data_IF_102037973427
#
_entry.id   IF_102037973427
#
_cell.length_a   1.000
_cell.length_b   1.000
_cell.length_c   1.000
_cell.angle_alpha   90.00
_cell.angle_beta   90.00
_cell.angle_gamma   90.00
#
_symmetry.space_group_name_H-M   'P 1'
#
loop_
_entity.id
_entity.type
_entity.pdbx_description
1 polymer ?
#
# COMPACT_ATOMS: atom_id res chain seq x y z
N UNK A 1 -12.82 20.02 -12.11
CA UNK A 1 -12.92 19.10 -13.03
C UNK A 1 -12.09 19.09 -14.11
N UNK A 2 -11.45 19.96 -14.41
CA UNK A 2 -10.69 20.57 -15.73
C UNK A 2 -9.05 19.64 -15.19
N UNK A 3 -8.53 19.74 -14.45
CA UNK A 3 -7.26 19.52 -14.03
C UNK A 3 -7.07 17.95 -13.44
N UNK A 4 -8.50 17.38 -13.42
CA UNK A 4 -9.04 16.12 -12.94
C UNK A 4 -8.49 15.71 -14.23
N UNK A 5 -9.30 16.29 -15.36
CA UNK A 5 -9.17 15.69 -16.67
C UNK A 5 -7.77 15.49 -17.42
N UNK A 6 -6.89 16.46 -17.04
CA UNK A 6 -5.23 16.51 -17.03
C UNK A 6 -4.80 15.38 -16.40
N UNK A 7 -5.36 15.41 -15.49
CA UNK A 7 -4.40 14.26 -14.42
C UNK A 7 -4.74 12.91 -15.06
N UNK A 8 -5.73 12.52 -15.50
CA UNK A 8 -6.14 11.14 -16.19
C UNK A 8 -5.58 10.93 -17.20
N UNK A 9 -4.74 11.81 -18.00
CA UNK A 9 -4.38 11.70 -19.50
C UNK A 9 -2.80 11.12 -19.10
N UNK A 10 -2.53 10.92 -17.75
CA UNK A 10 -1.33 10.38 -17.52
C UNK A 10 -0.95 8.81 -17.75
N UNK A 11 -2.26 8.09 -17.76
CA UNK A 11 -2.25 6.61 -17.94
C UNK A 11 -2.07 6.47 -19.66
N UNK A 12 -2.50 7.38 -20.34
CA UNK A 12 -2.36 7.28 -21.99
C UNK A 12 -1.10 7.61 -22.49
N UNK A 13 -0.74 9.00 -22.03
CA UNK A 13 0.94 9.94 -22.03
C UNK A 13 1.71 8.76 -21.32
N UNK A 14 1.69 8.01 -20.36
CA UNK A 14 2.48 7.29 -19.88
C UNK A 14 2.99 6.33 -20.90
N UNK A 15 2.04 5.60 -20.91
CA UNK A 15 1.52 4.35 -22.17
C UNK A 15 2.56 4.49 -23.28
N UNK A 16 2.70 5.63 -24.00
CA UNK A 16 3.36 5.67 -25.09
C UNK A 16 4.42 5.94 -25.09
N UNK A 17 4.95 7.31 -23.71
CA UNK A 17 6.25 7.08 -23.43
C UNK A 17 6.92 5.42 -23.53
N UNK A 18 6.34 5.06 -22.49
CA UNK A 18 6.88 3.31 -22.59
C UNK A 18 7.04 2.70 -23.89
N UNK A 19 6.15 2.92 -24.47
CA UNK A 19 6.18 2.02 -25.51
C UNK A 19 6.97 2.64 -26.83
N UNK A 20 7.47 3.86 -26.46
CA UNK A 20 8.38 4.42 -27.52
C UNK A 20 10.00 4.39 -26.84
N UNK A 21 9.78 3.52 -25.71
CA UNK A 21 11.58 3.55 -24.72
C UNK A 21 11.69 2.27 -25.25
N UNK A 22 12.95 1.95 -25.53
CA UNK A 22 13.68 0.81 -25.94
C UNK A 22 13.94 -0.19 -24.20
N UNK A 23 13.98 -1.52 -24.89
CA UNK A 23 14.30 -2.59 -23.77
C UNK A 23 13.14 -2.54 -22.69
N UNK A 24 12.00 -1.50 -22.86
CA UNK A 24 10.76 -1.48 -22.09
C UNK A 24 10.24 -3.20 -22.03
N UNK A 25 9.64 -4.15 -20.58
CA UNK A 25 8.51 -5.23 -21.49
C UNK A 25 7.80 -4.99 -21.74
N UNK A 26 6.90 -5.56 -22.93
CA UNK A 26 5.93 -5.40 -23.17
C UNK A 26 4.55 -5.10 -23.12
N UNK A 27 4.31 -5.66 -21.53
CA UNK A 27 3.59 -5.72 -20.65
C UNK A 27 3.36 -4.42 -19.66
N UNK A 28 4.74 -3.94 -19.63
CA UNK A 28 4.58 -2.19 -18.85
C UNK A 28 3.94 -1.04 -19.62
N UNK A 29 4.09 -0.54 -20.73
CA UNK A 29 2.79 0.27 -21.18
C UNK A 29 1.66 -0.71 -20.94
N UNK A 30 1.37 -1.66 -21.20
CA UNK A 30 -0.17 -1.96 -20.82
C UNK A 30 -0.82 -1.81 -19.42
N UNK A 31 0.33 -2.43 -18.18
CA UNK A 31 0.04 -1.67 -16.82
C UNK A 31 -0.04 -0.37 -16.83
N UNK A 32 0.68 0.43 -17.45
CA UNK A 32 0.44 2.25 -17.56
C UNK A 32 -1.00 2.52 -18.04
N UNK A 33 -1.24 1.80 -18.80
CA UNK A 33 -2.83 1.93 -19.52
C UNK A 33 -3.93 2.20 -18.82
N UNK A 34 -3.53 0.67 -18.22
CA UNK A 34 -4.53 -0.12 -17.47
C UNK A 34 -5.18 0.10 -16.11
N UNK A 35 -3.99 0.49 -15.12
CA UNK A 35 -3.91 0.62 -13.93
C UNK A 35 -5.03 1.24 -13.01
N UNK A 36 -5.56 2.31 -14.05
CA UNK A 36 -6.75 2.60 -13.15
C UNK A 36 -8.49 1.93 -13.68
N UNK A 37 -8.30 0.99 -14.65
CA UNK A 37 -9.22 0.52 -15.30
C UNK A 37 -9.97 -1.29 -13.73
N UNK A 38 -11.27 -0.89 -13.58
CA UNK A 38 -11.74 -1.69 -12.47
C UNK A 38 -12.20 -3.05 -12.87
N UNK A 39 -12.21 -3.54 -12.19
CA UNK A 39 -12.89 -4.90 -12.78
C UNK A 39 -14.60 -5.26 -13.16
N UNK A 40 -15.21 -3.97 -12.43
CA UNK A 40 -16.48 -3.79 -12.58
C UNK A 40 -16.50 -3.22 -13.85
N UNK A 41 -15.93 -3.10 -14.81
CA UNK A 41 -15.65 -1.72 -15.86
C UNK A 41 -15.77 -0.20 -15.51
N UNK A 42 -15.82 0.10 -14.21
CA UNK A 42 -15.55 1.10 -13.97
C UNK A 42 -14.05 1.95 -13.78
N UNK A 43 -13.66 3.39 -13.82
CA UNK A 43 -12.58 3.80 -13.93
C UNK A 43 -12.28 4.37 -15.21
N UNK A 44 -10.69 4.46 -15.51
CA UNK A 44 -10.42 5.08 -16.60
C UNK A 44 -9.21 4.72 -17.42
N UNK A 45 -8.73 4.27 -18.45
CA UNK A 45 -9.25 5.52 -19.11
C UNK A 45 -10.73 5.07 -19.82
N UNK A 46 -12.23 5.88 -19.87
CA UNK A 46 -13.29 5.59 -20.35
C UNK A 46 -13.26 4.99 -21.63
N UNK A 47 -14.83 3.98 -22.12
CA UNK A 47 -15.02 3.59 -23.28
C UNK A 47 -13.94 1.88 -23.21
N UNK A 48 -12.88 1.82 -22.62
CA UNK A 48 -12.36 0.47 -22.43
C UNK A 48 -12.82 -0.47 -21.96
N UNK A 49 -13.17 -1.64 -23.02
CA UNK A 49 -13.98 -2.80 -22.30
C UNK A 49 -12.66 -3.61 -22.57
N UNK A 50 -12.48 -4.16 -21.16
CA UNK A 50 -11.53 -5.12 -21.31
C UNK A 50 -12.41 -6.49 -20.79
N UNK A 51 -12.31 -7.98 -21.03
CA UNK A 51 -13.02 -8.94 -20.74
C UNK A 51 -12.06 -9.47 -19.36
N UNK A 52 -10.86 -9.34 -19.27
CA UNK A 52 -10.11 -9.64 -17.61
C UNK A 52 -9.01 -8.68 -17.61
N UNK A 53 -8.42 -8.37 -16.47
CA UNK A 53 -7.01 -7.22 -16.51
C UNK A 53 -6.44 -8.26 -16.39
N UNK A 54 -5.08 -7.99 -16.88
CA UNK A 54 -3.89 -9.01 -16.67
C UNK A 54 -3.10 -8.89 -15.18
N UNK A 55 -2.64 -9.89 -14.48
CA UNK A 55 -2.38 -9.98 -13.32
C UNK A 55 -1.37 -8.67 -13.04
N UNK A 56 -0.43 -7.93 -13.59
CA UNK A 56 0.56 -6.73 -13.34
C UNK A 56 -0.44 -5.43 -13.56
N UNK A 57 -1.36 -5.64 -13.96
CA UNK A 57 -2.51 -4.14 -14.18
C UNK A 57 -2.86 -4.43 -12.69
N UNK A 58 -3.82 -5.35 -12.01
CA UNK A 58 -4.43 -6.04 -10.64
C UNK A 58 -3.55 -5.37 -9.72
N UNK A 59 -2.20 -5.72 -9.86
CA UNK A 59 -1.59 -5.66 -8.58
C UNK A 59 -1.10 -4.18 -8.46
N UNK A 60 -1.20 -3.16 -10.14
CA UNK A 60 -0.36 -2.28 -10.00
C UNK A 60 -1.59 -1.30 -9.34
N UNK A 61 -2.48 -1.45 -10.11
CA UNK A 61 -3.62 -0.78 -9.55
C UNK A 61 -4.35 -1.14 -7.62
N UNK A 62 -3.71 -2.14 -7.25
CA UNK A 62 -3.68 -1.90 -5.41
C UNK A 62 -2.59 -1.25 -5.47
N UNK A 63 -1.46 -1.94 -5.20
CA UNK A 63 -0.16 -0.50 -4.92
C UNK A 63 -0.39 0.71 -5.23
N UNK A 64 -0.82 1.42 -6.29
CA UNK A 64 -1.18 2.52 -6.92
C UNK A 64 -2.39 3.70 -5.57
N UNK A 65 -3.21 2.50 -5.48
CA UNK A 65 -4.30 2.98 -4.21
C UNK A 65 -3.57 3.14 -2.71
N UNK A 66 -3.16 1.97 -2.67
CA UNK A 66 -2.31 1.81 -1.19
C UNK A 66 -1.41 3.29 -0.96
N UNK A 67 -0.30 3.27 -2.39
CA UNK A 67 0.65 4.46 -1.93
C UNK A 67 0.01 5.73 -1.93
N UNK A 68 -1.16 6.09 -3.00
CA UNK A 68 -1.64 7.32 -2.93
C UNK A 68 -2.47 7.52 -1.80
N UNK A 69 -2.91 6.91 -0.92
CA UNK A 69 -3.38 6.87 0.44
C UNK A 69 -2.58 7.02 1.76
N UNK A 70 -1.40 6.16 1.56
CA UNK A 70 -0.55 6.58 2.31
C UNK A 70 0.44 8.10 2.29
N UNK A 71 0.94 8.56 1.13
CA UNK A 71 1.35 9.70 0.55
C UNK A 71 0.35 10.86 1.30
N UNK A 72 1.36 11.89 1.73
CA UNK A 72 1.03 13.14 1.89
C UNK A 72 0.60 13.74 0.81
N UNK A 73 -0.55 14.60 0.66
CA UNK A 73 -0.73 15.34 -1.22
C UNK A 73 -1.24 16.81 -0.40
N UNK A 74 -0.97 17.46 -1.76
CA UNK A 74 -1.56 18.85 -1.09
C UNK A 74 -3.22 18.93 -0.95
N UNK A 75 -3.63 18.01 -1.25
CA UNK A 75 -5.37 18.19 -0.86
C UNK A 75 -5.69 17.05 -0.09
N UNK A 76 -4.96 16.16 0.72
CA UNK A 76 -5.11 15.30 1.62
C UNK A 76 -3.95 14.95 2.27
N UNK A 77 -4.18 14.80 3.33
CA UNK A 77 -3.11 14.33 4.74
C UNK A 77 -2.74 12.18 4.66
N UNK A 78 -1.58 12.02 4.89
CA UNK A 78 -1.56 10.70 4.59
C UNK A 78 -2.73 9.51 5.94
N UNK A 79 -3.03 8.37 5.51
CA UNK A 79 -3.99 7.42 6.14
C UNK A 79 -2.90 6.77 6.94
N UNK A 80 -3.94 6.51 7.77
CA UNK A 80 -3.07 5.49 8.73
C UNK A 80 -3.61 3.77 7.89
N UNK A 81 -2.35 2.84 8.09
CA UNK A 81 -2.25 1.67 7.07
C UNK A 81 -3.69 0.86 7.86
N UNK A 82 -4.14 0.80 9.04
CA UNK A 82 -5.48 0.51 8.87
C UNK A 82 -6.30 0.35 8.11
N UNK A 83 -6.68 1.81 7.92
CA UNK A 83 -7.40 2.87 7.48
C UNK A 83 -7.59 1.71 5.35
N UNK A 84 -6.07 2.43 5.31
CA UNK A 84 -6.14 2.11 3.88
C UNK A 84 -6.28 0.33 3.43
N UNK A 85 -6.17 -0.43 3.96
CA UNK A 85 -6.33 -1.90 4.26
C UNK A 85 -7.99 -1.84 4.07
N UNK A 86 -8.51 -1.21 4.97
CA UNK A 86 -10.18 -1.06 4.89
C UNK A 86 -11.04 -0.54 3.90
N UNK A 87 -10.21 0.54 3.22
CA UNK A 87 -10.59 0.80 2.01
C UNK A 87 -10.81 -0.50 0.86
N UNK A 88 -9.04 -0.91 0.45
CA UNK A 88 -8.98 -2.02 -0.59
C UNK A 88 -10.22 -3.01 0.02
N UNK A 89 -10.02 -3.53 1.12
CA UNK A 89 -11.31 -4.71 1.67
C UNK A 89 -12.72 -4.21 1.09
N UNK A 90 -13.05 -3.10 1.56
CA UNK A 90 -14.20 -2.76 1.08
C UNK A 90 -14.31 -2.43 -0.35
N UNK A 91 -13.91 -2.19 -1.70
CA UNK A 91 -13.81 -2.48 -2.89
C UNK A 91 -13.16 -3.86 -3.18
N UNK A 92 -12.94 -5.00 -2.88
CA UNK A 92 -12.75 -6.12 -3.43
C UNK A 92 -13.88 -6.99 -3.90
N UNK A 93 -13.87 -7.46 -5.28
CA UNK A 93 -14.72 -8.24 -5.69
C UNK A 93 -15.20 -6.79 -6.51
N UNK A 94 -15.07 -5.98 -6.78
CA UNK A 94 -15.72 -4.54 -7.14
C UNK A 94 -14.88 -4.03 -7.87
N UNK A 95 -14.22 -3.61 -7.85
CA UNK A 95 -12.99 -2.88 -8.28
C UNK A 95 -11.54 -3.56 -8.55
N UNK A 96 -11.25 -4.21 -7.78
CA UNK A 96 -10.40 -5.53 -7.57
C UNK A 96 -10.63 -6.68 -6.82
N UNK A 97 -9.75 -7.58 -7.73
CA UNK A 97 -9.45 -8.74 -6.78
C UNK A 97 -9.63 -9.54 -5.52
N UNK A 98 -10.52 -9.77 -5.52
CA UNK A 98 -10.61 -10.22 -4.04
C UNK A 98 -9.28 -11.35 -3.49
N UNK A 99 -8.68 -12.06 -4.21
CA UNK A 99 -7.54 -12.74 -3.65
C UNK A 99 -6.43 -12.15 -3.89
N UNK A 100 -6.02 -11.09 -4.51
CA UNK A 100 -4.99 -10.00 -4.65
C UNK A 100 -5.08 -9.17 -3.29
N UNK A 101 -6.10 -8.32 -2.99
CA UNK A 101 -6.00 -7.80 -2.17
C UNK A 101 -5.99 -8.27 -0.63
N UNK A 102 -6.50 -9.59 -0.72
CA UNK A 102 -6.39 -10.45 0.92
C UNK A 102 -5.14 -10.33 0.52
N UNK A 103 -3.96 -11.06 -0.16
CA UNK A 103 -2.38 -11.40 -0.65
C UNK A 103 -2.23 -9.86 -0.20
N UNK A 104 -2.14 -8.72 -1.44
CA UNK A 104 -1.84 -7.92 -0.55
C UNK A 104 -1.55 -7.22 0.86
N UNK A 105 -2.86 -7.59 1.80
CA UNK A 105 -2.99 -6.82 3.02
C UNK A 105 -2.35 -8.19 4.27
N UNK A 106 -2.29 -8.95 3.48
CA UNK A 106 -1.15 -10.10 4.39
C UNK A 106 0.26 -9.92 4.39
N UNK A 107 0.82 -9.48 3.39
CA UNK A 107 2.41 -8.98 2.87
C UNK A 107 2.82 -7.73 3.69
N UNK A 108 1.70 -6.55 3.88
CA UNK A 108 1.83 -5.60 3.64
C UNK A 108 1.72 -5.38 5.34
N UNK A 109 0.86 -6.20 5.86
CA UNK A 109 0.87 -6.79 7.65
C UNK A 109 -0.20 -4.72 7.70
N UNK A 110 -0.59 -4.69 8.95
CA UNK A 110 -1.14 -3.72 10.31
C UNK A 110 -0.22 -2.67 10.17
N UNK A 111 1.39 -3.37 10.14
CA UNK A 111 2.31 -2.03 10.44
C UNK A 111 3.33 -2.62 9.55
N UNK A 112 3.31 -2.03 8.75
CA UNK A 112 4.85 -2.07 7.84
C UNK A 112 6.28 -1.35 8.34
N UNK A 113 6.87 -2.29 7.26
CA UNK A 113 8.61 -1.75 7.81
C UNK A 113 8.98 -0.51 7.62
N UNK A 114 9.12 0.54 8.50
CA UNK A 114 9.53 2.10 8.70
C UNK A 114 8.20 2.15 8.98
N UNK A 115 7.08 2.07 9.64
CA UNK A 115 6.05 2.44 10.44
C UNK A 115 6.89 3.04 11.82
N UNK A 116 6.76 4.59 12.45
CA UNK A 116 6.56 4.49 13.65
C UNK A 116 4.99 3.93 14.57
N UNK A 117 5.54 3.39 15.26
CA UNK A 117 4.37 2.81 16.03
C UNK A 117 5.05 3.34 17.93
N UNK A 118 4.08 3.53 18.78
CA UNK A 118 4.05 3.39 20.40
C UNK A 118 3.32 2.11 20.55
N UNK A 119 4.47 1.28 21.47
CA UNK A 119 4.20 0.07 22.01
C UNK A 119 2.99 0.84 23.31
N UNK A 120 2.21 -0.34 23.88
CA UNK A 120 1.64 -0.54 25.42
C UNK A 120 2.81 -0.15 26.82
N UNK A 121 3.94 -0.14 26.53
CA UNK A 121 4.63 -0.51 27.43
C UNK A 121 5.40 1.23 27.32
N UNK A 122 4.67 2.45 26.97
CA UNK A 122 4.85 3.76 26.42
C UNK A 122 6.36 3.76 25.66
N UNK A 123 6.86 2.75 25.26
CA UNK A 123 8.20 2.89 23.92
C UNK A 123 7.89 3.42 22.89
N UNK A 124 8.46 4.05 22.17
CA UNK A 124 8.27 4.32 20.32
C UNK A 124 9.30 3.67 20.05
N UNK A 125 8.95 3.09 18.74
CA UNK A 125 9.78 2.53 17.63
C UNK A 125 9.63 2.68 16.61
N UNK A 126 10.32 1.95 15.57
CA UNK A 126 10.06 1.58 13.79
C UNK A 126 10.05 0.29 13.94
N UNK A 127 8.90 -0.03 12.81
CA UNK A 127 8.86 -1.30 12.46
C UNK A 127 9.56 -2.03 11.74
N UNK A 128 10.62 -3.25 11.82
CA UNK A 128 11.93 -3.45 11.29
C UNK A 128 11.30 -4.56 10.11
N UNK A 129 10.38 -5.19 10.69
CA UNK A 129 9.95 -6.66 10.18
C UNK A 129 8.45 -6.95 10.40
N UNK A 130 8.01 -7.46 9.54
CA UNK A 130 6.16 -7.90 9.55
C UNK A 130 6.71 -9.23 9.86
N UNK A 131 6.02 -9.98 10.96
CA UNK A 131 5.78 -11.24 11.50
C UNK A 131 4.26 -11.91 10.46
N UNK A 132 4.36 -12.56 9.38
CA UNK A 132 3.45 -13.48 9.08
C UNK A 132 2.25 -13.81 8.84
N UNK A 133 2.60 -15.00 10.57
CA UNK A 133 1.60 -16.01 11.34
C UNK A 133 0.80 -14.68 12.13
N UNK A 134 1.23 -13.58 12.67
CA UNK A 134 0.40 -12.83 13.64
C UNK A 134 0.84 -11.00 12.99
N UNK A 135 0.18 -10.51 11.99
CA UNK A 135 0.71 -9.41 11.62
C UNK A 135 0.59 -8.05 12.77
N UNK A 136 0.14 -8.47 13.57
CA UNK A 136 -0.48 -7.55 14.64
C UNK A 136 1.41 -7.15 15.69
N UNK A 137 1.88 -7.98 15.17
CA UNK A 137 3.15 -8.73 16.15
C UNK A 137 4.53 -8.08 15.47
N UNK A 138 4.85 -6.93 14.92
CA UNK A 138 6.42 -6.71 14.21
C UNK A 138 7.13 -7.10 14.95
N UNK A 139 8.46 -7.22 14.29
CA UNK A 139 9.55 -6.74 15.01
C UNK A 139 9.81 -5.22 15.06
N UNK A 140 10.50 -4.50 16.12
CA UNK A 140 9.86 -3.04 16.24
C UNK A 140 11.37 -2.75 16.36
N UNK A 141 12.40 -1.51 16.51
CA UNK A 141 13.44 -0.53 16.93
C UNK A 141 13.30 -0.04 17.53
N UNK A 142 13.26 0.01 18.94
CA UNK A 142 12.86 0.91 20.01
C UNK A 142 13.96 1.94 19.51
N UNK A 143 13.97 3.38 19.75
CA UNK A 143 14.08 4.54 19.18
C UNK A 143 14.00 5.80 20.94
N UNK A 144 12.85 5.45 21.18
CA UNK A 144 12.50 6.64 22.45
C UNK A 144 11.87 5.82 23.83
N UNK A 145 12.09 6.17 24.58
CA UNK A 145 12.28 5.27 25.86
C UNK A 145 10.80 6.08 26.27
N UNK A 146 9.67 5.29 27.31
CA UNK A 146 8.38 5.44 27.72
C UNK A 146 8.61 7.23 28.59
N UNK A 147 9.44 7.87 28.88
CA UNK A 147 9.79 8.61 29.14
C UNK A 147 9.58 10.14 28.18
N UNK A 148 9.82 9.45 26.62
CA UNK A 148 9.85 10.32 25.42
C UNK A 148 11.37 10.54 24.93
N UNK A 149 12.16 9.88 25.74
CA UNK A 149 14.05 10.32 25.74
C UNK A 149 14.33 9.09 24.91
N UNK A 150 15.06 10.03 24.09
CA UNK A 150 16.02 9.06 22.58
C UNK A 150 16.46 8.75 23.27
N UNK A 151 16.69 7.07 23.15
CA UNK A 151 17.66 6.02 23.28
C UNK A 151 19.26 6.24 22.80
N UNK A 152 20.40 6.20 23.78
CA UNK A 152 21.17 6.20 23.11
C UNK A 152 22.33 5.29 22.08
N UNK A 153 21.42 4.09 22.41
CA UNK A 153 21.37 2.54 22.35
C UNK A 153 20.25 1.90 21.87
N UNK A 154 19.32 2.19 20.79
CA UNK A 154 18.34 1.46 19.75
C UNK A 154 18.42 -0.32 20.34
N UNK A 155 17.33 -0.77 20.42
CA UNK A 155 17.38 -2.17 20.73
C UNK A 155 15.93 -2.88 19.97
N UNK A 156 16.37 -3.92 19.27
CA UNK A 156 15.19 -4.67 19.07
C UNK A 156 14.01 -5.55 20.03
N UNK A 157 13.02 -5.44 19.29
CA UNK A 157 11.88 -6.28 20.13
C UNK A 157 11.16 -7.16 19.21
N UNK A 158 11.05 -8.16 19.51
CA UNK A 158 10.26 -8.86 18.80
C UNK A 158 8.81 -9.16 19.56
N UNK A 159 7.38 -8.65 19.06
CA UNK A 159 6.31 -8.62 19.92
C UNK A 159 5.66 -9.89 19.58
N UNK A 160 6.27 -11.33 18.50
CA UNK A 160 5.91 -12.13 18.77
C UNK A 160 6.01 -13.32 20.11
N UNK A 161 7.30 -12.83 20.54
CA UNK A 161 8.30 -13.74 22.01
C UNK A 161 7.38 -12.63 23.04
N UNK A 162 6.94 -11.81 23.04
CA UNK A 162 5.91 -11.49 24.26
C UNK A 162 4.94 -12.29 24.65
N UNK A 163 5.03 -12.55 26.17
CA UNK A 163 3.89 -13.49 26.49
C UNK A 163 2.86 -12.00 26.71
N UNK A 164 1.45 -12.48 26.18
CA UNK A 164 0.50 -11.54 26.36
C UNK A 164 -0.28 -12.07 27.93
N UNK A 165 0.30 -12.68 28.78
CA UNK A 165 -0.43 -13.29 29.72
C UNK A 165 0.16 -12.31 31.27
N UNK A 166 0.24 -11.08 31.57
CA UNK A 166 0.45 -10.24 32.22
C UNK A 166 -0.54 -8.93 32.16
N UNK A 167 -1.54 -8.96 32.29
CA UNK A 167 -2.87 -8.15 32.08
C UNK A 167 -3.34 -8.38 33.34
#
# INVERSE_FOLDING_TARGET
DSEFAIMRMHVVDGAEILRRTPEIPALAPVVAFEHHLRIDGSGYPMGVKRASLNLGTMLCSISDVYDAMRSQRAYQGAHATDRILAVLQKSDGLHFDQHLVRRFSQLMGLYPPGNMVRLDTGHVGVVIRTFAPDPRRPRVRVIIDAAGTRLARPFDVNLWDVDTDTA
#
